data_IF_534234890310
#
_entry.id   IF_534234890310
#
_cell.length_a   1.000
_cell.length_b   1.000
_cell.length_c   1.000
_cell.angle_alpha   90.00
_cell.angle_beta   90.00
_cell.angle_gamma   90.00
#
_symmetry.space_group_name_H-M   'P 1'
#
loop_
_entity.id
_entity.type
_entity.pdbx_description
1 polymer ?
#
# COMPACT_ATOMS: atom_id res chain seq x y z
N UNK A 1 17.12 -44.01 -35.49
CA UNK A 1 17.23 -42.41 -36.26
C UNK A 1 16.07 -41.90 -35.05
N UNK A 2 17.33 -41.36 -34.99
CA UNK A 2 16.88 -39.90 -34.00
C UNK A 2 15.82 -39.47 -34.31
N UNK A 3 14.76 -38.95 -33.75
CA UNK A 3 13.67 -38.59 -34.10
C UNK A 3 13.88 -36.74 -32.79
N UNK A 4 14.22 -36.05 -33.64
CA UNK A 4 14.30 -34.38 -33.09
C UNK A 4 13.41 -34.16 -32.84
N UNK A 5 13.08 -33.82 -31.67
CA UNK A 5 11.45 -32.63 -31.07
C UNK A 5 11.66 -31.37 -31.85
N UNK A 6 11.28 -31.03 -32.87
CA UNK A 6 11.45 -29.24 -32.62
C UNK A 6 10.40 -28.76 -31.38
N UNK A 7 10.91 -28.06 -30.55
CA UNK A 7 10.30 -27.33 -29.78
C UNK A 7 9.26 -25.81 -30.63
N UNK A 8 8.20 -26.09 -30.61
CA UNK A 8 7.15 -24.83 -30.80
C UNK A 8 7.40 -23.81 -29.31
N UNK A 9 8.57 -23.02 -29.98
CA UNK A 9 8.34 -21.88 -28.99
C UNK A 9 6.63 -21.01 -29.34
N UNK A 10 5.90 -20.86 -28.24
CA UNK A 10 4.80 -20.26 -28.07
C UNK A 10 4.79 -18.78 -27.63
N UNK A 11 5.42 -18.22 -28.92
CA UNK A 11 5.15 -16.69 -28.37
C UNK A 11 3.70 -16.27 -27.89
N UNK A 12 3.36 -16.07 -26.78
CA UNK A 12 2.09 -15.39 -26.72
C UNK A 12 2.29 -13.81 -26.94
N UNK A 13 1.99 -13.41 -28.05
CA UNK A 13 1.77 -12.25 -28.40
C UNK A 13 0.53 -11.76 -27.66
N UNK A 14 0.89 -10.66 -26.16
CA UNK A 14 -0.51 -10.05 -26.04
C UNK A 14 -0.72 -8.87 -27.10
N UNK A 15 -2.13 -9.00 -27.73
CA UNK A 15 -2.37 -8.10 -28.69
C UNK A 15 -2.95 -7.05 -27.08
N UNK A 16 -1.76 -5.82 -27.08
CA UNK A 16 -2.00 -4.70 -26.42
C UNK A 16 -3.14 -4.03 -27.15
N UNK A 17 -4.21 -4.02 -26.69
CA UNK A 17 -5.33 -2.56 -26.63
C UNK A 17 -4.26 -1.36 -26.02
N UNK A 18 -4.55 -0.58 -26.75
CA UNK A 18 -3.89 0.98 -26.82
C UNK A 18 -4.16 1.36 -25.28
N UNK A 19 -3.31 1.27 -24.69
CA UNK A 19 -3.02 1.73 -23.30
C UNK A 19 -2.84 3.23 -23.13
N UNK A 20 -4.17 3.71 -22.90
CA UNK A 20 -4.32 5.43 -23.27
C UNK A 20 -4.15 5.95 -21.90
N UNK A 21 -4.08 5.54 -20.50
CA UNK A 21 -4.01 6.32 -19.37
C UNK A 21 -2.25 6.44 -19.08
N UNK A 22 -1.96 7.26 -18.19
CA UNK A 22 -0.18 7.18 -18.21
C UNK A 22 -0.17 6.19 -16.88
N UNK A 23 -0.88 5.76 -16.10
CA UNK A 23 -0.96 4.05 -15.42
C UNK A 23 -2.23 3.68 -14.98
N UNK A 24 -1.97 2.23 -15.14
CA UNK A 24 -3.23 1.50 -14.67
C UNK A 24 -2.67 0.69 -13.87
N UNK A 25 -2.86 0.25 -12.48
CA UNK A 25 -3.00 -0.50 -11.47
C UNK A 25 -4.12 -1.66 -10.79
N UNK A 26 -4.36 -2.52 -10.75
CA UNK A 26 -4.91 -3.80 -10.27
C UNK A 26 -4.38 -4.35 -8.66
N UNK A 27 -4.62 -4.40 -7.99
CA UNK A 27 -4.17 -4.86 -7.09
C UNK A 27 -5.44 -5.68 -6.23
N UNK A 28 -4.78 -7.29 -5.88
CA UNK A 28 -6.23 -7.95 -4.98
C UNK A 28 -5.44 -8.67 -3.93
N UNK A 29 -5.83 -8.88 -2.92
CA UNK A 29 -4.88 -9.50 -1.69
C UNK A 29 -6.04 -9.98 -0.83
N UNK A 30 -5.63 -11.44 -0.61
CA UNK A 30 -6.43 -12.03 0.83
C UNK A 30 -6.23 -11.34 1.77
N UNK A 31 -7.17 -10.71 2.79
CA UNK A 31 -6.40 -9.51 3.81
C UNK A 31 -6.24 -10.48 5.13
N UNK A 32 -6.61 -11.56 5.33
CA UNK A 32 -6.05 -12.45 6.13
C UNK A 32 -4.98 -13.17 5.89
N UNK A 33 -4.25 -13.26 4.68
CA UNK A 33 -2.95 -13.95 4.43
C UNK A 33 -3.17 -15.29 4.25
N UNK A 34 -4.37 -15.94 4.66
CA UNK A 34 -4.54 -17.51 4.29
C UNK A 34 -4.12 -18.30 2.80
N UNK A 35 -4.20 -17.65 1.67
CA UNK A 35 -3.99 -17.67 0.68
C UNK A 35 -3.59 -16.56 -0.26
N UNK A 36 -2.43 -16.42 -0.24
CA UNK A 36 -1.81 -15.51 -1.13
C UNK A 36 -1.75 -15.97 -3.32
N UNK A 37 -2.19 -16.96 -3.14
CA UNK A 37 -2.45 -17.12 -4.49
C UNK A 37 -3.53 -16.40 -5.12
N UNK A 38 -4.47 -15.71 -4.23
CA UNK A 38 -5.38 -15.31 -4.37
C UNK A 38 -4.55 -13.62 -4.91
N UNK A 39 -3.68 -13.09 -4.32
CA UNK A 39 -3.20 -12.23 -4.36
C UNK A 39 -2.55 -11.51 -5.45
N UNK A 40 -2.46 -10.72 -5.85
CA UNK A 40 -1.40 -10.21 -7.17
C UNK A 40 -1.48 -8.28 -7.29
N UNK A 41 -0.49 -8.41 -8.13
CA UNK A 41 -0.56 -7.12 -8.27
C UNK A 41 0.06 -7.19 -10.11
N UNK A 42 -1.19 -5.97 -10.55
CA UNK A 42 -1.06 -5.91 -11.85
C UNK A 42 -0.49 -4.03 -12.32
N UNK A 43 0.58 -3.87 -12.85
CA UNK A 43 0.83 -2.38 -13.30
C UNK A 43 0.92 -2.17 -14.79
N UNK A 44 0.65 -1.06 -15.28
CA UNK A 44 0.84 -0.91 -16.68
C UNK A 44 1.23 0.47 -16.55
N UNK A 45 2.22 0.37 -17.61
CA UNK A 45 2.34 2.43 -17.60
C UNK A 45 3.44 2.15 -18.75
N UNK A 46 3.78 3.61 -19.54
CA UNK A 46 4.39 3.47 -20.96
C UNK A 46 5.66 2.75 -20.72
N UNK A 47 6.48 3.12 -19.67
CA UNK A 47 7.86 2.83 -19.66
C UNK A 47 8.08 0.96 -18.97
N UNK A 48 6.86 0.41 -18.61
CA UNK A 48 7.02 -0.58 -18.18
C UNK A 48 6.04 -1.39 -17.44
N UNK A 49 5.75 -2.73 -18.16
CA UNK A 49 4.06 -3.13 -17.43
C UNK A 49 4.60 -4.78 -16.47
N UNK A 50 3.41 -5.05 -15.77
CA UNK A 50 3.75 -6.54 -15.46
C UNK A 50 2.12 -6.99 -15.05
N UNK A 51 1.53 -8.02 -15.88
CA UNK A 51 0.24 -8.32 -15.40
C UNK A 51 0.07 -9.62 -14.27
N UNK A 52 0.11 -9.44 -13.31
CA UNK A 52 -0.77 -10.48 -12.23
C UNK A 52 0.86 -10.91 -11.75
N UNK A 53 1.73 -10.03 -11.43
CA UNK A 53 2.55 -10.47 -10.73
C UNK A 53 2.33 -10.58 -8.94
N UNK A 54 3.31 -12.08 -8.84
CA UNK A 54 2.49 -12.73 -7.11
C UNK A 54 4.01 -12.64 -6.70
N UNK A 55 4.08 -12.96 -4.91
CA UNK A 55 4.88 -12.76 -3.99
C UNK A 55 5.98 -13.93 -4.44
N UNK A 56 7.49 -14.48 -4.41
CA UNK A 56 8.04 -15.09 -4.70
C UNK A 56 7.99 -16.12 -3.37
N UNK A 57 7.84 -16.74 -3.31
CA UNK A 57 7.67 -17.64 -1.90
C UNK A 57 9.45 -18.15 -0.96
N UNK A 58 10.51 -17.91 -2.08
CA UNK A 58 11.69 -18.48 -1.91
C UNK A 58 12.12 -17.21 -0.89
N UNK A 59 12.00 -16.39 -1.97
CA UNK A 59 12.56 -14.39 -0.97
C UNK A 59 11.73 -13.69 -0.38
N UNK A 60 10.39 -13.63 -0.79
CA UNK A 60 9.18 -12.98 -0.18
C UNK A 60 9.46 -11.82 -0.71
N UNK A 61 10.02 -11.44 -2.02
CA UNK A 61 9.84 -10.32 -2.99
C UNK A 61 8.85 -10.61 -3.99
N UNK A 62 8.66 -9.91 -5.44
CA UNK A 62 7.77 -10.37 -5.97
C UNK A 62 8.70 -10.76 -7.17
N UNK A 63 7.79 -11.86 -7.82
CA UNK A 63 8.39 -12.47 -8.67
C UNK A 63 8.40 -11.77 -9.90
N UNK A 64 7.61 -10.95 -10.33
CA UNK A 64 7.77 -10.26 -11.39
C UNK A 64 8.45 -8.61 -11.48
N UNK A 65 8.70 -8.48 -10.76
CA UNK A 65 9.25 -7.17 -10.39
C UNK A 65 8.09 -5.54 -10.52
N UNK A 66 6.67 -6.34 -10.08
CA UNK A 66 5.70 -5.38 -9.82
C UNK A 66 5.87 -4.41 -9.06
N UNK A 67 6.76 -4.53 -7.83
CA UNK A 67 6.54 -3.36 -6.99
C UNK A 67 7.97 -2.61 -7.49
N UNK A 68 8.96 -3.07 -8.16
CA UNK A 68 10.01 -1.76 -8.43
C UNK A 68 9.09 -1.03 -9.40
N UNK A 69 8.56 -2.27 -10.47
CA UNK A 69 7.85 -1.08 -11.76
C UNK A 69 6.76 -0.04 -11.33
N UNK A 70 6.10 -0.40 -9.94
CA UNK A 70 5.07 0.24 -9.47
C UNK A 70 6.16 2.10 -8.47
N UNK A 71 6.86 1.35 -8.11
CA UNK A 71 7.96 2.75 -7.48
C UNK A 71 8.22 3.69 -8.35
N UNK A 72 8.53 3.39 -9.95
CA UNK A 72 9.06 4.40 -10.88
C UNK A 72 7.82 5.19 -11.15
N UNK A 73 6.45 4.95 -11.04
CA UNK A 73 5.56 6.25 -10.75
C UNK A 73 4.73 6.33 -9.60
N UNK A 74 6.01 6.98 -8.57
CA UNK A 74 5.68 7.57 -7.11
C UNK A 74 5.66 8.43 -7.17
N UNK A 75 6.58 9.21 -7.60
CA UNK A 75 6.99 10.72 -8.35
C UNK A 75 7.10 10.94 -9.28
N UNK A 76 6.33 12.31 -9.05
CA UNK A 76 6.42 13.32 -10.81
C UNK A 76 7.92 13.22 -11.05
N UNK A 77 7.60 14.35 -11.97
CA UNK A 77 9.09 14.92 -13.02
C UNK A 77 9.61 15.96 -11.79
N UNK A 78 9.06 16.75 -11.16
CA UNK A 78 8.92 17.26 -9.47
C UNK A 78 9.55 16.58 -8.83
N UNK A 79 9.70 15.53 -8.55
CA UNK A 79 10.36 14.49 -7.50
C UNK A 79 9.39 14.60 -6.24
N UNK A 80 7.87 15.35 -6.19
CA UNK A 80 7.00 15.15 -5.63
C UNK A 80 6.12 13.89 -5.06
N UNK A 81 5.67 13.35 -4.79
CA UNK A 81 4.48 11.82 -4.84
C UNK A 81 3.58 12.58 -5.65
N UNK A 82 2.80 11.92 -6.68
CA UNK A 82 2.08 11.30 -7.12
C UNK A 82 0.82 10.99 -6.72
N UNK A 83 1.02 10.12 -5.69
CA UNK A 83 -0.60 9.72 -4.94
C UNK A 83 -0.39 9.55 -3.92
N UNK A 84 -1.46 9.11 -2.88
CA UNK A 84 -0.90 9.41 -1.41
C UNK A 84 -0.24 7.93 -0.92
N UNK A 85 0.44 8.45 -0.53
CA UNK A 85 1.99 7.36 0.16
C UNK A 85 1.10 5.98 0.57
N UNK A 86 0.03 6.40 1.62
CA UNK A 86 -0.53 5.17 2.01
C UNK A 86 -1.12 4.30 0.89
N UNK A 87 -1.74 4.96 -0.40
CA UNK A 87 -2.54 3.80 -1.24
C UNK A 87 -1.25 3.42 -1.96
N UNK A 88 -0.07 3.96 -2.37
CA UNK A 88 1.23 3.50 -2.44
C UNK A 88 1.62 1.97 -2.13
N UNK A 89 1.63 2.14 -0.82
CA UNK A 89 1.57 0.92 0.14
C UNK A 89 1.08 0.00 -0.10
N UNK A 90 -0.78 0.15 0.02
CA UNK A 90 -1.63 -0.70 0.24
C UNK A 90 -1.82 -1.37 -0.94
N UNK A 91 -1.01 -0.95 -2.58
CA UNK A 91 -1.02 -1.85 -3.65
C UNK A 91 -0.15 -2.74 -3.76
N UNK A 92 0.94 -2.73 -3.11
CA UNK A 92 2.27 -3.76 -2.53
C UNK A 92 1.65 -5.14 -1.83
N UNK A 93 0.55 -4.84 -0.90
CA UNK A 93 -0.15 -6.14 -0.52
C UNK A 93 -0.33 -7.73 -1.59
N UNK A 94 -0.40 -6.79 -2.36
CA UNK A 94 -0.92 -7.92 -3.96
C UNK A 94 0.14 -8.95 -4.14
N UNK A 95 1.79 -8.45 -3.65
CA UNK A 95 2.91 -9.15 -3.65
C UNK A 95 3.52 -9.13 -2.24
N UNK A 96 2.62 -9.04 -1.50
CA UNK A 96 3.82 -9.06 0.22
C UNK A 96 2.93 -10.42 0.85
N UNK A 97 4.60 -10.81 1.49
CA UNK A 97 4.18 -11.78 2.24
C UNK A 97 3.55 -11.82 3.30
N UNK A 98 2.81 -12.88 3.89
CA UNK A 98 1.88 -12.89 5.04
C UNK A 98 2.39 -11.88 6.56
N UNK A 99 3.57 -12.25 6.88
CA UNK A 99 3.91 -11.53 7.84
C UNK A 99 3.37 -9.89 7.97
N UNK A 100 3.68 -9.09 6.84
CA UNK A 100 3.43 -7.77 6.32
C UNK A 100 1.94 -7.59 7.34
N UNK A 101 0.59 -8.60 7.06
CA UNK A 101 -0.46 -8.68 7.06
C UNK A 101 -1.24 -7.96 8.49
N UNK A 102 -0.40 -9.01 9.52
CA UNK A 102 -0.02 -9.40 10.69
C UNK A 102 0.46 -8.47 11.57
N UNK A 103 1.85 -8.27 11.17
CA UNK A 103 3.13 -7.08 11.37
C UNK A 103 2.34 -5.41 11.18
N UNK A 104 1.43 -5.36 9.78
CA UNK A 104 1.10 -3.85 10.03
C UNK A 104 -0.19 -3.60 10.14
N UNK A 105 -0.98 -4.92 10.98
CA UNK A 105 -2.29 -4.83 11.07
C UNK A 105 -3.27 -4.32 10.43
N UNK A 106 -3.35 -4.65 9.00
CA UNK A 106 -3.96 -4.69 7.60
C UNK A 106 -5.69 -5.45 8.32
N UNK A 107 -6.61 -4.29 8.44
CA UNK A 107 -7.48 -4.21 8.40
C UNK A 107 -8.28 -3.58 7.51
N UNK A 108 -9.38 -4.53 7.31
CA UNK A 108 -10.28 -4.22 5.88
C UNK A 108 -11.78 -4.09 6.39
N UNK A 109 -12.98 -3.10 6.19
CA UNK A 109 -13.93 -3.15 6.58
C UNK A 109 -15.05 -2.60 5.70
N UNK A 110 -16.32 -3.22 5.74
CA UNK A 110 -17.21 -2.58 4.80
C UNK A 110 -18.44 -2.41 5.58
N UNK A 111 -19.15 -0.97 5.81
CA UNK A 111 -20.32 -0.47 6.30
C UNK A 111 -21.64 -0.85 5.00
N UNK A 112 -22.38 -1.15 5.84
CA UNK A 112 -23.65 -1.03 5.39
C UNK A 112 -23.99 -1.03 4.24
N UNK A 113 -23.96 0.61 3.68
CA UNK A 113 -23.88 1.35 3.20
C UNK A 113 -23.04 1.39 1.75
N UNK A 114 -22.03 0.48 1.88
CA UNK A 114 -21.06 -0.33 0.88
C UNK A 114 -19.65 0.34 0.76
N UNK A 115 -19.47 1.47 2.26
CA UNK A 115 -18.19 2.47 1.90
C UNK A 115 -17.66 1.00 2.66
N UNK A 116 -15.78 1.30 2.23
CA UNK A 116 -14.93 0.31 2.71
C UNK A 116 -14.02 1.35 3.03
N UNK A 117 -13.73 1.11 4.16
CA UNK A 117 -12.38 1.49 5.37
C UNK A 117 -11.27 0.46 5.26
N UNK A 118 -10.22 1.06 4.95
CA UNK A 118 -8.44 0.48 5.22
C UNK A 118 -8.01 1.19 6.39
N UNK A 119 -7.53 0.41 7.07
CA UNK A 119 -6.55 0.80 7.80
C UNK A 119 -5.49 -0.13 8.29
N UNK A 120 -3.66 0.44 8.61
CA UNK A 120 -2.92 0.03 8.19
C UNK A 120 -1.65 0.72 8.96
N UNK A 121 -1.00 0.09 9.68
CA UNK A 121 0.20 0.72 10.35
C UNK A 121 1.96 0.16 9.36
N UNK A 122 2.06 1.12 8.75
CA UNK A 122 3.51 0.50 7.85
C UNK A 122 4.76 1.55 7.98
N UNK A 123 5.64 1.20 8.56
CA UNK A 123 6.99 1.66 8.88
C UNK A 123 6.88 2.73 10.00
N UNK A 124 5.80 2.33 11.36
CA UNK A 124 5.70 3.43 12.15
C UNK A 124 4.48 4.49 11.83
N UNK A 125 3.63 4.65 10.51
CA UNK A 125 2.86 5.22 10.54
C UNK A 125 1.58 4.72 10.10
N UNK A 126 0.58 4.90 10.81
CA UNK A 126 -0.88 4.43 10.56
C UNK A 126 -1.31 5.53 9.22
N UNK A 127 -2.06 4.44 8.61
CA UNK A 127 -2.77 4.97 7.61
C UNK A 127 -4.29 4.88 7.34
N UNK A 128 -5.27 5.26 7.01
CA UNK A 128 -6.58 5.57 6.47
C UNK A 128 -7.24 5.61 5.32
N UNK A 129 -7.87 4.81 4.48
CA UNK A 129 -8.62 4.81 3.41
C UNK A 129 -9.75 4.25 3.53
N UNK A 130 -10.52 5.52 2.85
CA UNK A 130 -12.16 5.53 3.36
C UNK A 130 -12.90 6.11 2.25
N UNK A 131 -13.63 5.21 1.07
CA UNK A 131 -14.15 4.78 -0.13
C UNK A 131 -15.34 5.67 0.02
N UNK A 132 -16.19 6.39 -1.32
CA UNK A 132 -17.74 6.55 -0.83
C UNK A 132 -18.56 5.09 -1.24
N UNK A 133 -19.70 5.17 -0.85
CA UNK A 133 -20.90 4.40 -0.98
C UNK A 133 -21.15 3.41 -2.01
N UNK A 134 -19.78 3.66 -3.00
CA UNK A 134 -19.98 2.71 -4.14
C UNK A 134 -18.49 1.97 -4.43
N UNK A 135 -17.94 1.85 -3.10
CA UNK A 135 -16.69 1.52 -3.12
C UNK A 135 -15.55 2.50 -4.07
N UNK A 136 -15.47 3.42 -4.32
CA UNK A 136 -14.71 4.10 -5.50
C UNK A 136 -14.24 5.42 -4.27
N UNK A 137 -12.51 5.22 -4.50
CA UNK A 137 -11.48 6.16 -4.19
C UNK A 137 -11.15 6.75 -5.28
N UNK A 138 -11.67 8.08 -5.69
CA UNK A 138 -11.11 9.57 -6.14
C UNK A 138 -10.14 10.21 -6.25
N UNK A 139 -9.49 10.54 -6.89
CA UNK A 139 -7.95 11.03 -7.11
C UNK A 139 -7.91 11.94 -7.58
N UNK A 140 -7.43 13.61 -7.22
CA UNK A 140 -6.93 13.68 -6.36
C UNK A 140 -7.95 14.08 -5.53
N UNK A 141 -7.94 14.08 -3.78
CA UNK A 141 -9.14 14.59 -3.01
C UNK A 141 -9.80 13.66 -2.05
N UNK A 142 -8.68 12.25 -2.53
CA UNK A 142 -9.50 10.98 -1.68
C UNK A 142 -9.43 11.49 -0.55
N UNK A 143 -10.82 10.57 0.70
CA UNK A 143 -10.18 10.78 2.27
C UNK A 143 -8.96 9.47 2.67
N UNK A 144 -7.98 10.18 2.72
CA UNK A 144 -6.83 9.32 2.99
C UNK A 144 -5.83 10.17 3.86
N UNK A 145 -5.88 9.30 5.23
CA UNK A 145 -5.02 10.02 6.23
C UNK A 145 -3.98 8.70 6.85
N UNK A 146 -3.20 10.26 7.33
CA UNK A 146 -1.47 9.52 8.17
C UNK A 146 -1.47 9.72 9.64
N UNK A 147 -0.65 9.25 10.12
CA UNK A 147 -0.32 9.39 11.67
C UNK A 147 0.16 8.60 11.81
N UNK A 148 1.93 9.29 12.34
CA UNK A 148 3.22 8.95 12.71
C UNK A 148 2.49 8.13 14.34
N UNK A 149 2.86 6.77 14.45
CA UNK A 149 2.38 6.34 15.64
C UNK A 149 3.29 5.62 15.95
N UNK A 150 3.93 5.15 15.55
CA UNK A 150 5.24 3.97 15.96
C UNK A 150 6.67 4.43 15.25
N UNK A 151 7.74 3.51 16.08
CA UNK A 151 9.14 3.42 15.98
C UNK A 151 9.00 2.11 15.01
N UNK A 152 9.54 2.12 13.59
CA UNK A 152 10.59 1.10 13.34
C UNK A 152 12.16 0.68 13.95
N UNK A 153 12.01 -0.43 14.34
CA UNK A 153 12.97 -0.87 15.04
C UNK A 153 13.98 -1.81 13.89
N UNK A 154 15.45 -1.68 14.41
CA UNK A 154 16.31 -1.99 13.43
C UNK A 154 16.06 -3.82 13.16
N UNK A 155 15.49 -4.89 13.75
CA UNK A 155 15.26 -5.79 13.42
C UNK A 155 13.88 -6.00 12.54
N UNK A 156 13.06 -4.63 12.07
CA UNK A 156 12.07 -4.52 11.26
C UNK A 156 10.51 -4.81 12.40
N UNK A 157 10.48 -4.51 13.95
CA UNK A 157 9.82 -4.76 14.98
C UNK A 157 8.85 -3.24 14.65
N UNK A 158 7.87 -3.05 14.98
CA UNK A 158 7.65 -2.08 15.15
C UNK A 158 6.89 -1.80 16.96
N UNK A 159 7.69 -0.49 17.45
CA UNK A 159 7.03 -0.05 18.77
C UNK A 159 6.18 0.98 18.73
N UNK A 160 4.68 0.80 19.16
CA UNK A 160 3.75 1.82 19.42
C UNK A 160 3.78 2.22 20.15
N UNK A 161 3.42 3.85 20.13
CA UNK A 161 3.07 4.80 21.58
C UNK A 161 1.90 3.95 22.14
N UNK A 162 2.00 3.42 23.08
CA UNK A 162 0.87 3.34 24.91
C UNK A 162 -0.52 4.41 24.47
N UNK A 163 -0.13 5.48 23.95
CA UNK A 163 -1.40 6.13 23.39
C UNK A 163 -2.37 5.28 22.35
N UNK A 164 -1.74 4.69 21.69
CA UNK A 164 -2.59 3.98 20.82
C UNK A 164 -2.68 2.38 20.58
N UNK A 165 -1.66 2.24 21.46
CA UNK A 165 -1.64 0.68 21.33
C UNK A 165 -1.40 0.42 23.44
N UNK A 166 -2.21 -0.43 24.04
CA UNK A 166 -2.10 -0.49 25.29
C UNK A 166 -1.28 -1.48 25.70
N UNK A 167 -0.46 -1.92 25.04
CA UNK A 167 0.90 -2.97 25.47
C UNK A 167 2.06 -2.67 24.29
N UNK A 168 1.42 -1.18 23.55
CA UNK A 168 2.75 -0.72 22.99
C UNK A 168 2.83 -1.35 21.32
N UNK A 169 2.32 -2.78 21.03
CA UNK A 169 2.49 -3.52 20.10
C UNK A 169 1.38 -3.47 18.72
N UNK A 170 1.78 -3.74 17.71
CA UNK A 170 1.10 -3.42 16.40
C UNK A 170 -0.43 -4.39 16.86
N UNK A 171 0.00 -6.12 17.10
CA UNK A 171 -1.80 -6.39 16.99
C UNK A 171 -2.36 -5.47 18.51
N UNK A 172 -2.31 -4.90 19.22
CA UNK A 172 -3.22 -4.16 20.44
C UNK A 172 -3.74 -2.85 19.64
N UNK A 173 -3.85 -2.06 18.68
CA UNK A 173 -3.83 -1.06 18.32
C UNK A 173 -5.27 -1.02 18.20
N UNK A 174 -5.45 0.37 19.50
CA UNK A 174 -6.50 0.94 19.11
C UNK A 174 -7.20 2.33 18.11
N UNK A 175 -7.72 1.65 16.94
CA UNK A 175 -7.83 2.12 15.89
C UNK A 175 -8.62 3.73 16.51
N UNK A 176 -10.05 3.75 17.30
CA UNK A 176 -10.07 4.27 17.54
C UNK A 176 -9.20 5.57 18.29
N UNK A 177 -7.88 5.52 19.11
CA UNK A 177 -7.26 6.34 19.52
C UNK A 177 -6.63 6.75 18.67
N UNK A 178 -6.09 5.80 17.32
CA UNK A 178 -4.99 6.67 16.16
C UNK A 178 -5.87 7.85 15.61
N UNK A 179 -6.70 7.68 15.51
CA UNK A 179 -7.73 8.75 14.98
C UNK A 179 -8.99 10.02 15.42
N UNK A 180 -8.27 9.58 16.77
CA UNK A 180 -9.14 10.68 17.86
C UNK A 180 -7.63 11.87 17.42
N UNK A 181 -8.24 13.05 17.10
CA UNK A 181 -7.43 14.68 17.26
C UNK A 181 -7.37 15.15 18.76
N UNK A 182 -8.31 14.87 19.55
CA UNK A 182 -8.07 15.02 20.67
C UNK A 182 -6.64 14.48 21.36
N UNK A 183 -5.96 13.54 20.73
CA UNK A 183 -4.83 12.74 21.65
C UNK A 183 -3.54 13.82 21.16
N UNK A 184 -3.06 14.16 21.77
CA UNK A 184 -1.91 15.29 21.05
C UNK A 184 -0.66 14.77 20.29
N UNK A 185 -0.65 15.09 19.52
CA UNK A 185 0.82 14.53 19.02
C UNK A 185 2.19 14.84 20.11
N UNK A 186 3.36 14.04 19.52
CA UNK A 186 4.73 14.78 20.58
C UNK A 186 5.27 14.17 21.78
N UNK A 187 4.14 12.57 21.85
CA UNK A 187 4.67 12.06 22.82
C UNK A 187 5.91 11.21 22.12
N UNK A 188 6.54 11.16 23.23
CA UNK A 188 8.13 10.29 22.93
C UNK A 188 7.72 8.71 22.64
N UNK A 189 7.92 8.08 21.93
CA UNK A 189 7.88 6.62 21.77
C UNK A 189 8.98 6.12 22.11
N UNK A 190 10.10 6.52 21.39
CA UNK A 190 10.97 5.66 21.71
C UNK A 190 12.57 7.36 21.66
N UNK A 191 13.64 6.30 22.17
CA UNK A 191 14.86 7.65 22.42
C UNK A 191 16.25 6.69 21.41
N UNK A 192 16.61 7.42 20.23
CA UNK A 192 17.36 6.34 19.57
C UNK A 192 18.78 6.97 19.72
N UNK A 193 19.66 6.19 20.19
CA UNK A 193 21.15 6.86 20.55
C UNK A 193 21.96 6.72 19.15
N UNK A 194 22.56 7.59 18.62
CA UNK A 194 23.21 7.67 16.82
C UNK A 194 24.92 7.70 17.67
N UNK A 195 25.26 7.02 16.31
CA UNK A 195 26.80 6.73 16.43
C UNK A 195 27.73 7.86 16.93
N UNK A 196 27.17 9.06 16.89
CA UNK A 196 27.72 10.45 17.53
C UNK A 196 27.67 10.41 18.87
N UNK A 197 26.75 9.76 19.66
CA UNK A 197 26.38 10.11 21.15
C UNK A 197 25.05 10.54 21.19
N UNK A 198 24.66 11.49 19.83
CA UNK A 198 23.25 12.45 19.87
C UNK A 198 21.85 11.19 20.11
N UNK A 199 21.10 11.40 20.80
CA UNK A 199 19.96 11.11 21.94
C UNK A 199 18.94 11.79 20.42
N UNK A 200 18.29 11.26 19.88
CA UNK A 200 17.21 11.27 18.89
C UNK A 200 15.60 10.84 19.55
N UNK A 201 14.57 11.67 19.80
CA UNK A 201 13.44 11.19 19.86
C UNK A 201 13.02 10.56 18.97
N UNK A 202 12.19 9.44 19.09
CA UNK A 202 11.26 9.38 17.83
C UNK A 202 9.84 9.26 18.77
N UNK A 203 8.55 10.75 18.10
CA UNK A 203 7.92 11.13 18.58
C UNK A 203 6.51 10.68 17.42
N UNK A 204 5.29 11.01 18.16
CA UNK A 204 3.84 10.40 17.76
C UNK A 204 3.68 11.88 17.08
N UNK A 205 2.77 11.38 15.71
CA UNK A 205 2.57 12.36 15.04
C UNK A 205 1.29 13.42 14.86
N UNK A 206 0.49 14.45 14.34
CA UNK A 206 -0.67 14.83 14.24
C UNK A 206 -1.22 14.12 13.20
N UNK A 207 -2.36 13.84 13.05
CA UNK A 207 -3.57 13.37 12.01
C UNK A 207 -3.39 14.37 10.62
N UNK A 208 -2.70 13.67 9.61
CA UNK A 208 -2.56 14.71 8.22
C UNK A 208 -3.44 14.04 6.96
N UNK A 209 -3.81 14.98 6.41
CA UNK A 209 -3.94 14.24 4.77
C UNK A 209 -3.12 13.58 4.08
N UNK A 210 -3.48 12.40 4.15
CA UNK A 210 -2.18 11.73 2.92
C UNK A 210 -2.78 12.16 1.53
N UNK A 211 -2.13 12.85 0.74
CA UNK A 211 -2.15 13.34 -0.43
C UNK A 211 -0.96 13.36 -1.66
N UNK A 212 -1.35 13.03 -2.92
CA UNK A 212 -0.46 13.59 -3.73
C UNK A 212 0.26 14.62 -3.68
N UNK A 213 1.77 14.95 -3.59
CA UNK A 213 2.01 16.14 -3.15
C UNK A 213 2.81 16.98 -4.36
N UNK A 214 2.65 16.52 -5.40
CA UNK A 214 2.90 17.12 -6.73
C UNK A 214 2.10 17.84 -7.29
N UNK A 215 2.70 18.79 -8.19
CA UNK A 215 1.89 19.99 -8.79
C UNK A 215 0.91 18.96 -9.72
N UNK A 216 1.27 18.11 -10.44
CA UNK A 216 0.50 17.05 -11.28
C UNK A 216 0.21 16.05 -10.99
N UNK A 217 -0.36 15.51 -9.75
CA UNK A 217 -0.73 14.58 -9.33
C UNK A 217 -1.91 13.27 -10.28
N UNK A 218 -1.58 12.28 -9.69
CA UNK A 218 -2.67 11.63 -10.56
C UNK A 218 -3.91 11.74 -10.20
N UNK A 219 -4.68 11.56 -11.41
CA UNK A 219 -6.25 12.01 -11.30
C UNK A 219 -6.94 10.80 -11.63
N UNK A 220 -7.98 10.28 -11.27
CA UNK A 220 -8.47 8.62 -11.63
C UNK A 220 -9.53 8.30 -10.41
N UNK A 221 -10.23 7.25 -10.45
CA UNK A 221 -11.15 6.61 -9.93
C UNK A 221 -10.55 5.36 -9.66
N UNK A 222 -10.07 4.49 -8.06
CA UNK A 222 -9.67 3.09 -8.37
C UNK A 222 -11.03 2.99 -7.52
N UNK A 223 -11.90 1.87 -8.29
CA UNK A 223 -12.99 1.08 -7.78
C UNK A 223 -12.29 0.17 -6.93
N UNK A 224 -13.13 -0.16 -5.89
CA UNK A 224 -12.35 -1.09 -4.95
C UNK A 224 -13.43 -1.91 -4.13
N UNK A 225 -13.79 -3.20 -3.95
CA UNK A 225 -14.70 -4.37 -3.96
C UNK A 225 -13.67 -5.06 -2.42
N UNK A 226 -14.39 -5.32 -1.52
CA UNK A 226 -14.49 -6.05 -0.25
C UNK A 226 -15.21 -7.10 -0.29
N UNK A 227 -14.61 -8.76 -0.78
CA UNK A 227 -15.61 -9.68 -0.46
C UNK A 227 -14.62 -11.11 -0.23
N UNK A 228 -15.87 -11.62 0.67
CA UNK A 228 -14.90 -12.80 1.44
C UNK A 228 -13.21 -12.70 1.60
N UNK A 229 -13.38 -11.72 2.64
CA UNK A 229 -12.22 -11.62 3.06
C UNK A 229 -10.76 -11.06 1.72
N UNK A 230 -11.56 -10.89 0.43
CA UNK A 230 -10.54 -10.15 -0.65
C UNK A 230 -10.52 -8.88 -0.94
N UNK A 231 -9.72 -7.78 -0.80
CA UNK A 231 -9.53 -6.31 -1.38
C UNK A 231 -9.04 -6.79 -2.80
N UNK A 232 -9.84 -5.79 -3.45
CA UNK A 232 -9.70 -5.43 -4.89
C UNK A 232 -9.45 -4.18 -5.09
N UNK A 233 -8.57 -3.89 -5.80
CA UNK A 233 -8.20 -2.44 -6.28
C UNK A 233 -7.99 -2.43 -7.62
N UNK A 234 -8.75 -1.33 -8.60
CA UNK A 234 -8.29 -1.33 -10.00
C UNK A 234 -8.57 0.51 -10.38
N UNK A 235 -7.51 0.93 -10.89
CA UNK A 235 -7.82 2.30 -11.63
C UNK A 235 -7.03 2.11 -12.97
N UNK A 236 -7.16 3.51 -13.76
CA UNK A 236 -6.99 3.93 -14.82
C UNK A 236 -6.07 5.21 -14.57
N UNK A 237 -5.10 5.87 -14.13
CA UNK A 237 -4.84 7.03 -13.53
C UNK A 237 -4.09 7.95 -14.97
N UNK A 238 -4.50 9.39 -14.97
CA UNK A 238 -4.04 10.36 -15.69
C UNK A 238 -3.33 11.10 -15.01
N UNK A 239 -1.92 11.99 -15.85
CA UNK A 239 -1.25 12.50 -15.06
C UNK A 239 -2.41 14.20 -15.05
N UNK A 240 -2.54 14.50 -14.13
CA UNK A 240 -3.79 16.44 -14.00
C UNK A 240 -2.70 16.82 -15.01
N UNK A 241 -3.18 16.75 -16.10
CA UNK A 241 -2.83 18.50 -16.61
C UNK A 241 -2.35 19.13 -16.19
#
# INVERSE_FOLDING_TARGET
MKRILSAAVFTVAFASAAFTADLYVEARFDVTAKDLSKSYLTVKGAAASVNKDTVDAATGASKAKGTEILNTYRNGADKKSMMPGGLQSLLKYGVSPAHYFSGDKLTVEQAKDGTITVQYVHRGTAYKMVSDKKGNFVLPGADCKLRKIANLEKDGSQTVSTDFSPTGKVEDINWASVWDASIAEGSVITSVTGADGKVTEVKTGKITVDAGASEKPYAGTFTMTFKNNILFMKASLDIKK
#
